data_IF_321076796739
#
_entry.id   IF_321076796739
#
_cell.length_a   1.000
_cell.length_b   1.000
_cell.length_c   1.000
_cell.angle_alpha   90.00
_cell.angle_beta   90.00
_cell.angle_gamma   90.00
#
_symmetry.space_group_name_H-M   'P 1'
#
loop_
_entity.id
_entity.type
_entity.pdbx_description
1 polymer ?
#
# COMPACT_ATOMS: atom_id res chain seq x y z
N UNK A 1 -0.78 13.83 -12.73
CA UNK A 1 -0.87 13.20 -11.45
C UNK A 1 0.06 12.18 -11.05
N UNK A 2 1.80 12.01 -10.58
CA UNK A 2 2.23 10.90 -10.44
C UNK A 2 1.99 9.39 -10.04
N UNK A 3 1.97 8.29 -10.33
CA UNK A 3 1.87 7.14 -9.74
C UNK A 3 3.14 6.13 -9.51
N UNK A 4 3.06 6.02 -8.20
CA UNK A 4 4.46 5.22 -7.56
C UNK A 4 3.41 3.90 -6.89
N UNK A 5 4.09 2.95 -7.50
CA UNK A 5 3.53 1.14 -6.88
C UNK A 5 4.74 1.18 -5.85
N UNK A 6 4.73 0.78 -4.79
CA UNK A 6 5.58 0.19 -3.89
C UNK A 6 5.18 -1.53 -3.34
N UNK A 7 5.66 -2.41 -3.95
CA UNK A 7 5.29 -3.99 -3.58
C UNK A 7 6.53 -4.20 -2.37
N UNK A 8 6.54 -5.89 -2.33
CA UNK A 8 7.30 -6.09 -1.26
C UNK A 8 7.50 -7.37 -1.28
N UNK A 9 8.50 -8.23 -1.31
CA UNK A 9 8.72 -10.01 -2.15
C UNK A 9 8.49 -10.79 -1.05
N UNK A 10 8.06 -10.34 0.32
CA UNK A 10 7.34 -11.13 1.39
C UNK A 10 6.41 -10.29 2.01
N UNK A 11 5.96 -10.65 3.78
CA UNK A 11 5.30 -9.79 4.12
C UNK A 11 6.39 -9.30 5.43
N UNK A 12 5.95 -7.64 5.48
CA UNK A 12 7.20 -7.37 7.03
C UNK A 12 8.20 -6.51 6.26
N UNK A 13 8.62 -6.88 5.25
CA UNK A 13 9.83 -6.77 4.13
C UNK A 13 9.95 -5.16 4.40
N UNK A 14 9.07 -4.45 5.16
CA UNK A 14 9.62 -2.65 4.91
C UNK A 14 8.90 -1.46 3.75
N UNK A 15 7.43 -1.93 2.90
CA UNK A 15 6.90 -1.57 2.16
C UNK A 15 6.96 -0.29 2.82
N UNK A 16 5.70 -0.01 3.44
CA UNK A 16 5.43 1.22 4.34
C UNK A 16 6.65 1.55 4.79
N UNK A 17 7.54 1.46 5.24
CA UNK A 17 8.63 2.43 5.65
C UNK A 17 9.73 3.60 4.71
N UNK A 18 9.78 2.15 3.28
CA UNK A 18 9.77 3.12 1.91
C UNK A 18 8.74 4.10 1.82
N UNK A 19 7.43 3.47 1.77
CA UNK A 19 6.81 4.61 1.14
C UNK A 19 6.49 5.93 2.68
N UNK A 20 6.24 5.49 3.79
CA UNK A 20 6.74 7.35 4.33
C UNK A 20 8.51 7.35 4.30
N UNK A 21 8.90 7.22 3.91
CA UNK A 21 10.70 8.28 3.99
C UNK A 21 10.92 8.86 2.36
N UNK A 22 9.77 8.39 1.40
CA UNK A 22 9.08 8.72 0.45
C UNK A 22 8.18 10.02 0.44
N UNK A 23 7.09 9.92 1.27
CA UNK A 23 6.54 11.06 1.62
C UNK A 23 6.96 12.07 2.53
N UNK A 24 7.43 11.96 3.23
CA UNK A 24 8.22 12.78 3.99
C UNK A 24 8.95 13.96 3.28
N UNK A 25 9.43 13.53 1.59
CA UNK A 25 9.96 14.50 0.67
C UNK A 25 8.91 14.80 -0.40
N UNK A 26 8.00 14.22 -0.47
CA UNK A 26 6.74 14.85 -1.30
C UNK A 26 6.02 15.62 -1.26
N UNK A 27 6.01 16.70 -1.95
CA UNK A 27 4.98 17.22 -1.49
C UNK A 27 3.34 17.42 -2.18
N UNK A 28 2.16 17.34 -1.15
CA UNK A 28 1.01 17.55 -2.15
C UNK A 28 0.70 15.76 -2.82
N UNK A 29 1.40 14.87 -2.57
CA UNK A 29 1.05 13.23 -2.60
C UNK A 29 0.02 12.63 -1.47
N UNK A 30 -0.48 11.95 -2.34
CA UNK A 30 -1.92 10.87 -1.28
C UNK A 30 -0.96 9.18 -1.49
N UNK A 31 -1.93 8.82 -0.36
CA UNK A 31 -1.38 7.17 -0.31
C UNK A 31 -2.63 6.34 -0.72
N UNK A 32 -2.39 5.31 -1.06
CA UNK A 32 -3.47 4.42 -1.40
C UNK A 32 -3.04 2.67 -0.86
N UNK A 33 -3.15 2.19 0.64
CA UNK A 33 -2.68 1.24 0.50
C UNK A 33 -4.05 -0.32 0.14
N UNK A 34 -3.21 -1.03 -0.45
CA UNK A 34 -4.61 -2.15 -1.35
C UNK A 34 -4.13 -3.82 -0.77
N UNK A 35 -5.12 -4.04 0.24
CA UNK A 35 -5.28 -5.40 0.24
C UNK A 35 -6.62 -6.11 -0.72
N UNK A 36 -6.16 -7.02 -1.44
CA UNK A 36 -6.92 -8.08 -2.04
C UNK A 36 -6.79 -9.37 -0.70
N UNK A 37 -9.04 -9.36 -0.59
CA UNK A 37 -9.18 -9.97 0.11
C UNK A 37 -9.62 -11.44 -0.46
N UNK A 38 -8.54 -12.10 -0.41
CA UNK A 38 -8.57 -13.83 -1.20
C UNK A 38 -9.84 -14.74 -0.33
N UNK A 39 -10.62 -14.58 0.86
CA UNK A 39 -11.09 -15.32 1.44
C UNK A 39 -11.79 -16.27 0.93
N UNK A 40 -12.32 -17.41 1.34
CA UNK A 40 -13.01 -18.44 1.63
C UNK A 40 -12.34 -19.70 2.90
N UNK A 41 -13.44 -20.86 3.04
CA UNK A 41 -13.36 -21.80 4.22
C UNK A 41 -12.03 -22.09 4.22
N UNK A 42 -11.81 -22.17 2.53
CA UNK A 42 -10.39 -23.10 2.33
C UNK A 42 -8.89 -22.17 2.27
N UNK A 43 -9.01 -20.99 2.36
CA UNK A 43 -8.21 -20.20 2.35
C UNK A 43 -7.13 -19.85 3.67
N UNK A 44 -5.85 -20.10 3.91
CA UNK A 44 -5.51 -20.09 5.27
C UNK A 44 -4.77 -18.34 4.91
N UNK A 45 -5.19 -17.61 5.78
CA UNK A 45 -4.47 -16.46 6.02
C UNK A 45 -2.71 -16.25 6.05
N UNK A 46 -2.63 -15.58 5.20
CA UNK A 46 -0.87 -15.32 5.39
C UNK A 46 0.01 -14.65 6.44
N UNK A 47 -1.30 -14.54 7.14
CA UNK A 47 -0.69 -13.96 8.66
C UNK A 47 -1.03 -15.03 9.63
N UNK A 48 -1.21 -15.94 9.13
CA UNK A 48 -1.45 -17.39 10.42
C UNK A 48 -2.14 -17.68 11.11
N UNK A 49 -3.19 -16.72 11.11
CA UNK A 49 -4.66 -16.52 12.17
C UNK A 49 -5.86 -17.37 11.51
N UNK A 50 -6.54 -17.97 11.92
CA UNK A 50 -7.95 -18.40 11.33
C UNK A 50 -8.50 -16.94 11.02
N UNK A 51 -8.49 -16.39 11.96
CA UNK A 51 -9.37 -14.87 11.20
C UNK A 51 -8.00 -13.98 11.65
N UNK A 52 -7.66 -12.75 10.75
CA UNK A 52 -7.00 -11.83 10.96
C UNK A 52 -8.18 -9.86 11.27
N UNK A 53 -9.25 -10.61 10.84
CA UNK A 53 -10.15 -8.97 10.37
C UNK A 53 -10.22 -8.54 9.86
N UNK A 54 -9.13 -8.47 8.27
CA UNK A 54 -9.85 -8.05 7.50
C UNK A 54 -10.12 -8.27 6.75
N UNK A 55 -10.28 -9.56 6.03
CA UNK A 55 -10.75 -10.30 5.03
C UNK A 55 -12.61 -10.71 5.36
N UNK A 56 -12.74 -10.81 7.09
CA UNK A 56 -14.00 -11.24 7.31
C UNK A 56 -14.99 -9.91 7.44
N UNK A 57 -14.25 -8.95 7.84
CA UNK A 57 -14.78 -7.53 7.93
C UNK A 57 -15.37 -6.92 6.22
N UNK A 58 -15.01 -7.20 5.06
CA UNK A 58 -14.69 -6.89 3.78
C UNK A 58 -16.69 -7.83 3.74
N UNK A 59 -17.93 -7.11 3.65
CA UNK A 59 -19.17 -7.32 3.67
C UNK A 59 -19.78 -7.17 2.29
N UNK A 60 -18.84 -6.35 1.68
CA UNK A 60 -19.03 -6.00 -0.15
C UNK A 60 -17.96 -6.77 -0.85
N UNK A 61 -18.02 -6.28 -2.40
CA UNK A 61 -17.22 -7.15 -3.28
C UNK A 61 -16.03 -6.00 -3.36
N UNK A 62 -16.12 -4.75 -2.47
CA UNK A 62 -14.61 -3.65 -2.23
C UNK A 62 -15.48 -2.95 -1.30
N UNK A 63 -14.30 -2.35 -0.46
CA UNK A 63 -14.64 -1.39 0.58
C UNK A 63 -13.34 -0.37 0.07
N UNK A 64 -13.31 1.23 0.06
CA UNK A 64 -12.59 2.11 0.32
C UNK A 64 -12.76 3.15 1.36
N UNK A 65 -11.85 2.97 1.94
CA UNK A 65 -11.97 4.07 3.71
C UNK A 65 -11.05 4.83 3.24
N UNK A 66 -11.49 6.27 3.70
CA UNK A 66 -10.37 6.99 3.61
C UNK A 66 -9.97 6.84 5.52
N UNK A 67 -8.70 7.41 5.67
CA UNK A 67 -7.97 7.65 7.10
C UNK A 67 -8.16 8.80 7.26
N UNK A 68 -8.89 8.81 8.65
CA UNK A 68 -8.93 10.39 9.19
C UNK A 68 -7.91 10.38 10.46
N UNK A 69 -7.79 11.89 10.44
CA UNK A 69 -6.82 12.62 11.35
C UNK A 69 -7.20 12.53 12.35
N UNK A 70 -8.04 11.43 13.94
CA UNK A 70 -8.28 11.94 15.15
C UNK A 70 -7.87 12.80 15.51
N UNK A 71 -8.49 14.22 15.75
CA UNK A 71 -7.66 15.03 17.10
C UNK A 71 -8.28 14.69 17.95
N UNK A 72 -8.19 14.32 19.40
CA UNK A 72 -8.15 13.90 20.75
C UNK A 72 -7.65 13.67 21.38
N UNK A 73 -7.46 14.32 22.45
CA UNK A 73 -6.31 13.74 23.85
C UNK A 73 -7.74 12.82 24.60
N UNK A 74 -8.58 12.60 24.46
CA UNK A 74 -9.57 12.05 25.28
C UNK A 74 -10.52 11.25 24.76
N UNK A 75 -10.17 10.22 23.93
CA UNK A 75 -11.30 9.33 23.09
C UNK A 75 -10.23 7.60 22.99
N UNK A 76 -11.05 7.10 24.24
CA UNK A 76 -10.94 5.61 23.82
C UNK A 76 -11.94 5.22 22.73
N UNK A 77 -11.28 5.10 21.26
CA UNK A 77 -11.32 4.41 20.10
C UNK A 77 -10.71 3.59 19.79
N UNK A 78 -11.36 2.35 19.75
CA UNK A 78 -10.41 0.80 20.44
C UNK A 78 -9.00 1.13 18.57
N UNK A 79 -7.68 0.66 19.90
CA UNK A 79 -6.72 0.84 18.82
C UNK A 79 -7.17 -0.57 17.95
N UNK A 80 -7.85 -1.28 17.72
CA UNK A 80 -8.40 -2.13 16.74
C UNK A 80 -8.51 -1.94 15.70
N UNK A 81 -9.26 -0.41 15.55
CA UNK A 81 -10.17 0.02 14.21
C UNK A 81 -9.03 1.28 13.27
N UNK A 82 -8.00 0.73 13.87
CA UNK A 82 -6.57 1.75 12.81
C UNK A 82 -5.97 0.54 12.29
N UNK A 83 -5.56 0.69 11.02
CA UNK A 83 -4.83 -0.15 10.02
C UNK A 83 -3.65 0.84 10.59
N UNK A 84 -2.20 0.03 11.28
CA UNK A 84 -1.15 0.82 11.66
C UNK A 84 -0.05 1.38 10.91
N UNK A 85 -0.38 0.86 9.26
CA UNK A 85 0.02 0.83 8.34
C UNK A 85 -0.19 2.43 7.50
N UNK A 86 -1.67 2.79 7.46
CA UNK A 86 -2.40 3.60 6.74
C UNK A 86 -2.09 4.70 8.26
N UNK A 87 -2.31 4.93 8.90
CA UNK A 87 -1.67 5.84 9.89
C UNK A 87 -0.46 6.49 10.18
N UNK A 88 0.21 5.09 9.68
CA UNK A 88 1.26 5.38 9.26
C UNK A 88 2.14 6.44 8.05
N UNK A 89 1.38 6.11 6.98
CA UNK A 89 1.40 6.86 5.96
C UNK A 89 0.88 8.05 6.05
N UNK A 90 0.08 8.27 6.67
CA UNK A 90 -0.72 9.55 7.14
C UNK A 90 0.16 10.58 7.89
N UNK A 91 0.55 9.90 8.60
CA UNK A 91 2.45 10.67 9.70
C UNK A 91 2.95 11.40 8.58
N UNK A 92 3.25 10.41 7.87
CA UNK A 92 4.59 10.75 7.31
C UNK A 92 4.06 11.74 5.94
N UNK A 93 3.08 12.46 5.91
CA UNK A 93 3.04 13.77 5.21
C UNK A 93 1.88 13.35 3.99
N UNK A 94 1.27 12.36 4.01
CA UNK A 94 0.33 11.89 3.17
C UNK A 94 -0.85 12.78 3.15
N UNK A 95 -1.30 13.69 2.40
CA UNK A 95 -2.78 14.59 2.39
C UNK A 95 -3.50 13.71 2.31
N UNK A 96 -3.76 12.82 1.94
CA UNK A 96 -4.89 11.79 2.06
C UNK A 96 -4.30 10.32 2.25
N UNK A 97 -5.03 9.56 3.07
CA UNK A 97 -4.64 8.08 3.15
C UNK A 97 -6.16 7.22 2.22
N UNK A 98 -5.91 6.91 1.69
CA UNK A 98 -7.60 5.53 1.60
C UNK A 98 -6.29 3.86 1.72
N UNK A 99 -7.70 3.59 2.12
CA UNK A 99 -7.34 2.09 2.17
C UNK A 99 -8.80 1.08 1.23
N UNK A 100 -7.98 0.70 0.38
CA UNK A 100 -9.00 -0.22 -0.47
C UNK A 100 -8.49 -1.61 0.25
N UNK A 101 -9.71 -2.35 0.85
CA UNK A 101 -9.86 -3.66 0.71
C UNK A 101 -10.93 -4.29 -0.83
N UNK A 102 -10.53 -5.15 -1.06
CA UNK A 102 -10.96 -5.78 -2.16
C UNK A 102 -11.10 -7.62 -2.61
N UNK A 103 -12.36 -7.76 -3.19
CA UNK A 103 -11.97 -9.22 -3.72
C UNK A 103 -11.04 -9.15 -5.07
N UNK A 104 -10.50 -10.10 -5.59
CA UNK A 104 -9.82 -10.06 -6.60
C UNK A 104 -10.15 -9.83 -7.97
N UNK A 105 -11.35 -10.19 -8.17
CA UNK A 105 -12.30 -9.92 -9.34
C UNK A 105 -12.89 -8.38 -9.06
N UNK A 106 -13.11 -7.41 -8.30
CA UNK A 106 -13.25 -6.48 -8.43
C UNK A 106 -11.93 -5.55 -8.33
N UNK A 107 -10.73 -6.16 -8.25
CA UNK A 107 -9.47 -5.62 -8.09
C UNK A 107 -9.35 -4.19 -8.98
N UNK A 108 -9.50 -4.37 -10.37
CA UNK A 108 -9.64 -2.75 -11.10
C UNK A 108 -10.11 -2.05 -10.78
N UNK A 109 -11.67 -2.64 -10.62
CA UNK A 109 -13.20 -1.31 -10.75
C UNK A 109 -12.51 -0.72 -9.25
N UNK A 110 -12.32 -0.84 -8.32
CA UNK A 110 -12.10 -0.58 -6.71
C UNK A 110 -10.47 0.37 -6.66
N UNK A 111 -9.55 0.16 -7.59
CA UNK A 111 -8.52 0.60 -7.97
C UNK A 111 -8.75 1.90 -8.37
N UNK A 112 -9.46 1.81 -10.03
CA UNK A 112 -10.06 2.89 -10.45
C UNK A 112 -10.91 4.03 -9.56
N UNK A 113 -11.68 3.62 -8.73
CA UNK A 113 -12.67 4.27 -7.89
C UNK A 113 -11.61 5.42 -6.95
N UNK A 114 -10.26 4.71 -6.13
CA UNK A 114 -9.54 5.02 -5.17
C UNK A 114 -9.19 5.72 -6.41
N UNK A 115 -8.35 6.15 -7.62
CA UNK A 115 -7.70 6.96 -8.18
C UNK A 115 -8.38 8.23 -8.20
N UNK A 116 -9.99 7.89 -8.66
CA UNK A 116 -10.94 9.30 -8.65
C UNK A 116 -10.98 9.74 -7.50
N UNK A 117 -10.84 9.39 -6.89
CA UNK A 117 -10.91 10.09 -5.55
C UNK A 117 -9.61 10.52 -4.88
N UNK A 118 -9.08 10.51 -5.77
CA UNK A 118 -7.28 11.00 -5.15
C UNK A 118 -6.76 11.97 -6.63
N UNK A 119 -7.81 11.96 -7.31
CA UNK A 119 -6.80 13.07 -8.63
C UNK A 119 -6.75 14.13 -8.27
N UNK A 120 -6.94 15.07 -7.25
CA UNK A 120 -6.36 16.16 -7.02
C UNK A 120 -5.13 16.44 -6.29
N UNK A 121 -4.25 15.46 -5.94
CA UNK A 121 -3.08 15.23 -5.54
C UNK A 121 -2.49 15.55 -6.52
N UNK A 122 -0.43 16.01 -5.99
CA UNK A 122 0.45 15.93 -7.57
C UNK A 122 0.59 14.38 -7.66
N UNK A 123 0.79 13.39 -6.69
CA UNK A 123 0.96 12.28 -6.78
C UNK A 123 0.02 11.44 -6.24
N UNK A 124 -0.15 9.66 -5.95
CA UNK A 124 -0.50 8.75 -5.39
C UNK A 124 1.24 7.60 -5.11
N UNK A 125 0.77 6.91 -4.03
CA UNK A 125 1.80 5.98 -3.46
C UNK A 125 0.79 4.96 -3.29
N UNK A 126 0.76 4.26 -4.02
CA UNK A 126 -0.04 2.53 -3.63
C UNK A 126 1.03 1.46 -3.18
N UNK A 127 0.66 0.90 -1.75
CA UNK A 127 1.26 0.22 -1.34
C UNK A 127 0.66 -1.02 -1.34
N UNK A 128 1.17 -2.12 -2.08
CA UNK A 128 0.87 -3.71 -1.78
C UNK A 128 0.95 -4.37 -3.10
N UNK A 129 1.08 -5.69 -3.36
CA UNK A 129 1.55 -6.33 -5.01
C UNK A 129 0.16 -5.99 -5.53
N UNK A 130 -0.46 -6.70 -5.17
CA UNK A 130 -1.79 -6.23 -5.88
C UNK A 130 -2.02 -5.18 -6.86
N UNK A 131 -1.65 -4.05 -6.32
CA UNK A 131 -1.85 -2.64 -7.05
C UNK A 131 -0.96 -2.76 -8.39
N UNK A 132 0.13 -3.24 -8.48
CA UNK A 132 0.60 -3.17 -9.31
C UNK A 132 0.34 -4.35 -10.81
N UNK A 133 -0.33 -5.32 -10.14
CA UNK A 133 -1.50 -6.17 -10.95
C UNK A 133 -1.87 -5.26 -12.11
N UNK A 134 -2.98 -4.75 -11.87
CA UNK A 134 -3.52 -4.23 -12.61
C UNK A 134 -3.70 -2.44 -12.93
N UNK A 135 -2.34 -1.67 -12.18
CA UNK A 135 -1.66 -0.20 -12.69
C UNK A 135 -0.78 -0.19 -13.34
N UNK A 136 -0.56 0.79 -14.44
CA UNK A 136 0.36 1.12 -15.23
C UNK A 136 1.38 2.32 -14.58
N UNK A 137 2.31 2.34 -13.13
CA UNK A 137 2.82 3.08 -12.67
C UNK A 137 3.63 4.05 -13.36
N UNK A 138 4.34 4.97 -12.95
CA UNK A 138 5.12 5.72 -13.60
C UNK A 138 6.48 5.22 -12.90
N UNK A 139 6.52 4.60 -11.44
CA UNK A 139 7.74 4.07 -10.81
C UNK A 139 7.42 3.02 -10.34
N UNK A 140 7.85 1.52 -10.80
CA UNK A 140 7.12 0.31 -9.71
C UNK A 140 8.44 0.22 -8.84
N UNK A 141 8.45 -0.09 -7.75
CA UNK A 141 9.36 -0.63 -6.72
C UNK A 141 9.23 -1.90 -6.01
N UNK A 142 10.06 -2.67 -5.38
CA UNK A 142 9.44 -3.71 -4.91
C UNK A 142 10.51 -3.79 -3.84
N UNK A 143 10.48 -3.88 -2.62
CA UNK A 143 11.36 -3.87 -1.43
C UNK A 143 11.35 -5.70 -1.47
N UNK A 144 13.27 -6.12 -1.68
CA UNK A 144 13.32 -7.29 -1.45
C UNK A 144 13.29 -8.42 0.29
N UNK A 145 13.18 -9.22 0.36
CA UNK A 145 13.39 -10.11 1.65
C UNK A 145 15.17 -10.12 2.00
N UNK A 146 15.62 -9.87 3.14
CA UNK A 146 16.98 -10.41 3.92
C UNK A 146 17.38 -11.32 2.79
N UNK A 147 16.60 -12.95 3.17
CA UNK A 147 16.67 -13.89 2.46
C UNK A 147 16.31 -14.50 1.16
N UNK A 148 16.04 -13.46 0.49
CA UNK A 148 16.17 -13.36 -1.31
C UNK A 148 14.83 -14.42 -1.43
N UNK A 149 13.35 -14.33 -0.67
CA UNK A 149 12.74 -15.41 -0.76
C UNK A 149 11.45 -14.37 -1.47
N UNK A 150 10.59 -15.07 -2.13
CA UNK A 150 9.53 -13.96 -2.73
C UNK A 150 7.87 -15.04 -2.94
N UNK A 151 7.02 -14.31 -2.25
CA UNK A 151 5.99 -15.07 -2.12
C UNK A 151 5.20 -15.18 -3.45
N UNK A 152 4.02 -15.64 -3.74
CA UNK A 152 3.59 -16.03 -5.12
C UNK A 152 2.94 -14.89 -5.55
N UNK A 153 2.48 -13.91 -4.85
CA UNK A 153 2.15 -12.46 -5.19
C UNK A 153 2.82 -11.50 -5.70
N UNK A 154 4.12 -11.61 -5.24
CA UNK A 154 5.26 -11.02 -5.26
C UNK A 154 5.77 -11.44 -6.61
N UNK A 155 6.03 -12.52 -7.39
CA UNK A 155 6.62 -13.08 -7.87
C UNK A 155 5.72 -12.84 -9.96
N UNK A 156 4.30 -13.18 -9.66
CA UNK A 156 2.95 -12.70 -10.15
C UNK A 156 3.28 -11.01 -11.38
N UNK A 157 4.16 -10.12 -10.07
CA UNK A 157 3.98 -8.75 -10.60
C UNK A 157 6.10 -8.64 -10.54
N UNK A 158 6.77 -9.32 -10.90
CA UNK A 158 8.32 -9.54 -10.84
C UNK A 158 8.37 -8.35 -11.74
N UNK A 159 8.01 -8.77 -12.96
CA UNK A 159 8.57 -8.28 -14.09
C UNK A 159 7.92 -7.03 -15.01
N UNK A 160 7.27 -6.41 -13.87
CA UNK A 160 6.63 -4.91 -13.87
C UNK A 160 7.29 -3.92 -13.06
N UNK A 161 8.16 -4.56 -12.26
CA UNK A 161 9.12 -3.89 -11.26
C UNK A 161 10.43 -3.41 -11.71
N UNK A 162 10.39 -1.68 -11.74
CA UNK A 162 11.72 -1.10 -12.51
C UNK A 162 13.15 -1.10 -11.15
N UNK A 163 12.72 -1.10 -10.20
CA UNK A 163 13.84 -1.12 -9.15
C UNK A 163 13.33 -2.20 -8.20
N UNK A 164 14.34 -3.01 -7.93
CA UNK A 164 14.49 -3.64 -6.35
C UNK A 164 15.22 -3.13 -5.24
N UNK A 165 14.46 -2.99 -4.32
CA UNK A 165 15.31 -1.93 -2.92
C UNK A 165 15.58 -3.28 -1.85
N UNK A 166 16.60 -3.20 -1.77
CA UNK A 166 17.17 -3.55 -0.69
C UNK A 166 17.60 -2.74 0.37
N UNK A 167 17.67 -3.07 2.18
CA UNK A 167 18.05 -1.94 3.02
C UNK A 167 17.55 -0.91 2.78
N UNK A 168 16.16 -0.46 3.05
CA UNK A 168 15.55 0.73 2.60
C UNK A 168 16.54 1.65 3.33
N UNK A 169 17.02 2.86 2.81
CA UNK A 169 17.81 3.89 3.64
C UNK A 169 17.85 4.98 2.99
N UNK A 170 18.23 6.51 3.19
CA UNK A 170 18.40 7.89 2.56
C UNK A 170 19.05 7.74 1.45
N UNK A 171 19.77 7.06 0.94
CA UNK A 171 20.84 7.15 -0.19
C UNK A 171 19.42 6.53 -1.02
N UNK A 172 18.91 5.07 -0.90
CA UNK A 172 18.15 4.58 -2.01
C UNK A 172 16.68 5.60 -2.17
N UNK A 173 16.35 6.57 -0.55
CA UNK A 173 15.08 7.63 -0.97
C UNK A 173 15.66 8.84 -1.70
N UNK A 174 16.93 9.18 -2.05
CA UNK A 174 17.40 9.90 -2.81
C UNK A 174 17.70 9.64 -4.17
N UNK A 175 17.71 8.26 -4.60
CA UNK A 175 17.72 8.44 -6.20
C UNK A 175 16.62 8.15 -6.41
N UNK A 176 15.46 7.44 -5.76
CA UNK A 176 14.18 7.43 -6.08
C UNK A 176 13.77 8.56 -6.31
N UNK A 177 13.76 9.83 -5.33
CA UNK A 177 13.24 10.87 -5.58
C UNK A 177 13.59 11.70 -6.68
N UNK A 178 15.01 11.79 -7.09
CA UNK A 178 15.51 11.95 -8.35
C UNK A 178 14.75 11.67 -9.60
N UNK A 179 15.01 10.30 -9.59
CA UNK A 179 13.62 9.49 -11.11
C UNK A 179 12.22 10.00 -11.14
N UNK A 180 11.70 10.36 -9.74
CA UNK A 180 10.25 10.52 -9.09
C UNK A 180 10.20 12.07 -10.05
N UNK A 181 10.86 13.16 -9.97
CA UNK A 181 11.11 14.53 -10.23
C UNK A 181 11.06 14.85 -11.60
N UNK A 182 12.24 13.90 -12.31
CA UNK A 182 12.20 13.39 -14.03
C UNK A 182 10.89 13.48 -14.82
#
# INVERSE_FOLDING_TARGET
MKIICITGATSGVGKTTLAEMLLRNLKNWAACKVTACTGGSAHRCPRGKKDCGVCSSLKKDYEIKKETVYSNNNAEFPFMARSKDTHRLLKAGAKAVLWVKTKPEFLAKSIKRALARLKGYSGVIFEGNHALQVLNPDLALMVLSPDGRFKRSALEIKNKVDLFIKNVNNVQIKAILEKVRQ
#
